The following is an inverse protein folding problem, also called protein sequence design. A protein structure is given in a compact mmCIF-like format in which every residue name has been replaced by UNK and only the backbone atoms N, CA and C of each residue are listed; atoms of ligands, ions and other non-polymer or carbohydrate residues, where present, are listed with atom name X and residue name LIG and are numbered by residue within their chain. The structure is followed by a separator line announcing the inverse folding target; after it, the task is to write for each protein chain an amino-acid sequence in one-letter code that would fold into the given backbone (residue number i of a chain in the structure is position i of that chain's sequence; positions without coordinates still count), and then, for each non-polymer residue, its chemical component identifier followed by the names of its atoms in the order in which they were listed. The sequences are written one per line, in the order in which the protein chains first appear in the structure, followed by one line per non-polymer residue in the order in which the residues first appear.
data_IF_925562992370
#
_entry.id   IF_925562992370
#
_cell.length_a   1.000
_cell.length_b   1.000
_cell.length_c   1.000
_cell.angle_alpha   90.00
_cell.angle_beta   90.00
_cell.angle_gamma   90.00
#
_symmetry.space_group_name_H-M   'P 1'
#
loop_
_entity.id
_entity.type
_entity.pdbx_description
1 polymer ?
#
# COMPACT_ATOMS: atom_id res chain seq x y z
N UNK A 1 39.34 4.15 75.31
CA UNK A 1 38.84 3.81 74.02
C UNK A 1 38.19 5.19 73.61
N UNK A 2 38.64 5.88 72.57
CA UNK A 2 38.11 7.24 72.14
C UNK A 2 37.88 6.83 70.87
N UNK A 3 36.35 6.50 70.48
CA UNK A 3 35.10 6.53 69.34
C UNK A 3 35.75 7.63 68.78
N UNK A 4 36.21 6.97 67.42
CA UNK A 4 36.57 7.72 65.81
C UNK A 4 35.44 7.86 65.20
N UNK A 5 34.88 9.25 65.90
CA UNK A 5 33.78 10.53 65.13
C UNK A 5 33.90 10.80 64.03
N UNK A 6 34.68 10.15 63.26
CA UNK A 6 35.11 10.36 61.56
C UNK A 6 34.22 10.42 60.56
N UNK A 7 34.09 12.04 60.15
CA UNK A 7 33.15 12.06 58.88
C UNK A 7 32.21 11.12 57.68
N UNK A 8 31.40 11.26 58.68
CA UNK A 8 30.06 10.12 57.85
C UNK A 8 28.85 10.97 57.51
N UNK A 9 28.69 10.31 56.41
CA UNK A 9 27.60 10.96 55.75
C UNK A 9 26.37 9.69 55.82
N UNK A 10 25.23 10.47 56.28
CA UNK A 10 23.73 9.18 56.61
C UNK A 10 23.23 9.77 55.76
N UNK A 11 22.43 8.80 55.24
CA UNK A 11 21.42 8.87 53.80
C UNK A 11 19.98 8.89 54.15
N UNK A 12 19.03 9.20 54.64
CA UNK A 12 17.68 8.92 54.75
C UNK A 12 16.63 8.80 53.22
N UNK A 13 15.76 7.89 53.56
CA UNK A 13 14.29 7.92 52.41
C UNK A 13 13.52 8.31 53.23
N UNK A 14 12.54 9.80 52.86
CA UNK A 14 11.59 10.25 53.46
C UNK A 14 11.86 10.46 54.96
N UNK A 15 10.72 10.38 55.58
CA UNK A 15 10.90 10.25 56.97
C UNK A 15 11.29 9.34 57.72
N UNK A 16 11.85 8.24 57.21
CA UNK A 16 12.86 7.38 57.84
C UNK A 16 13.37 7.30 59.02
N UNK A 17 13.29 7.26 60.18
CA UNK A 17 14.64 7.30 61.68
C UNK A 17 15.83 6.91 61.43
N UNK A 18 15.71 5.59 60.49
CA UNK A 18 16.89 4.88 60.43
C UNK A 18 17.43 5.53 58.92
N UNK A 19 19.26 5.69 58.81
CA UNK A 19 19.55 5.49 57.33
C UNK A 19 19.85 4.72 57.00
N UNK A 20 19.17 4.56 55.43
CA UNK A 20 19.22 3.59 54.38
C UNK A 20 20.21 3.09 54.26
N UNK A 21 21.82 4.33 54.14
CA UNK A 21 22.99 3.84 54.14
C UNK A 21 23.36 4.61 54.99
N UNK A 22 25.52 4.23 55.03
CA UNK A 22 26.23 5.40 56.11
C UNK A 22 27.43 5.03 55.59
N UNK A 23 28.48 6.10 55.19
CA UNK A 23 29.55 5.89 54.55
C UNK A 23 30.88 7.07 54.97
N UNK A 24 31.84 6.89 54.42
CA UNK A 24 32.96 7.92 54.70
C UNK A 24 32.88 8.36 53.12
N UNK A 25 33.53 9.73 53.44
CA UNK A 25 33.22 10.40 52.15
C UNK A 25 34.50 10.18 51.03
N UNK A 26 34.63 10.05 50.12
CA UNK A 26 33.62 10.56 48.83
C UNK A 26 33.25 8.80 48.71
N UNK A 27 31.15 9.38 48.61
CA UNK A 27 31.27 7.65 48.16
C UNK A 27 29.84 8.31 46.97
N UNK A 28 29.48 7.06 46.21
CA UNK A 28 28.64 6.46 45.21
C UNK A 28 27.82 5.37 46.29
N UNK A 29 26.63 5.76 45.59
CA UNK A 29 25.15 5.16 45.80
C UNK A 29 24.77 4.74 44.95
N UNK A 30 23.67 3.91 44.94
CA UNK A 30 22.47 3.52 44.18
C UNK A 30 21.44 3.43 44.78
N UNK A 31 20.23 4.08 44.58
CA UNK A 31 18.95 4.08 44.87
C UNK A 31 18.50 2.92 44.12
N UNK A 32 17.81 2.05 44.32
CA UNK A 32 16.92 1.36 44.19
C UNK A 32 15.74 1.56 44.12
N UNK A 33 14.98 2.27 43.17
CA UNK A 33 13.95 2.95 43.06
C UNK A 33 12.76 1.76 43.28
N UNK A 34 12.84 0.48 42.61
CA UNK A 34 11.76 -0.23 42.27
C UNK A 34 10.70 -0.33 43.55
N UNK A 35 11.08 -0.90 44.39
CA UNK A 35 10.49 -0.94 45.59
C UNK A 35 9.77 0.33 46.34
N UNK A 36 10.15 1.35 45.87
CA UNK A 36 9.38 2.65 46.41
C UNK A 36 8.46 2.94 45.48
N UNK A 37 6.92 3.18 46.23
CA UNK A 37 5.39 3.82 45.89
C UNK A 37 5.79 4.72 44.69
N UNK A 38 4.76 5.20 44.35
CA UNK A 38 4.79 6.00 42.87
C UNK A 38 4.34 7.11 43.63
N UNK A 39 5.21 8.76 43.08
CA UNK A 39 4.89 9.57 43.51
C UNK A 39 6.14 10.37 44.39
N UNK A 40 6.08 12.01 45.10
CA UNK A 40 6.81 12.34 45.91
C UNK A 40 7.64 12.11 47.22
N UNK A 41 8.66 11.99 46.15
CA UNK A 41 9.59 10.98 47.60
C UNK A 41 10.98 12.45 48.12
N UNK A 42 11.60 12.01 49.04
CA UNK A 42 12.38 13.29 49.57
C UNK A 42 13.72 12.45 50.30
N UNK A 43 14.77 12.47 49.55
CA UNK A 43 16.82 12.01 50.22
C UNK A 43 16.98 12.99 51.03
N UNK A 44 16.82 13.00 52.22
CA UNK A 44 17.73 14.08 53.49
C UNK A 44 19.41 13.22 53.69
N UNK A 45 20.32 13.94 53.30
CA UNK A 45 21.64 13.35 53.53
C UNK A 45 22.01 14.40 54.53
N UNK A 46 22.80 13.74 55.88
CA UNK A 46 22.71 14.19 57.27
C UNK A 46 24.88 13.83 56.78
N UNK A 47 25.55 15.00 56.80
CA UNK A 47 27.14 14.58 56.89
C UNK A 47 27.21 14.94 58.38
N UNK A 48 28.25 14.39 59.14
CA UNK A 48 28.72 14.91 60.15
C UNK A 48 30.18 15.39 60.00
N UNK A 49 30.49 16.47 60.70
CA UNK A 49 32.50 16.69 60.39
C UNK A 49 33.12 16.09 61.86
N UNK A 50 34.74 16.28 61.78
CA UNK A 50 35.44 16.26 62.70
C UNK A 50 34.80 16.94 63.65
N UNK A 51 34.14 17.80 64.02
CA UNK A 51 33.54 18.88 65.05
C UNK A 51 32.18 18.37 65.79
N UNK A 52 31.69 17.32 64.82
CA UNK A 52 30.45 17.33 65.28
C UNK A 52 29.37 17.76 64.63
N UNK A 53 29.46 18.64 63.96
CA UNK A 53 28.57 19.32 63.44
C UNK A 53 28.15 18.85 62.25
N UNK A 54 26.84 18.76 62.18
CA UNK A 54 25.84 18.46 61.02
C UNK A 54 25.83 19.19 60.09
N UNK A 55 26.08 18.71 58.62
CA UNK A 55 25.13 19.49 57.33
C UNK A 55 24.03 18.83 56.80
N UNK A 56 23.09 19.08 56.86
CA UNK A 56 21.78 18.30 56.08
C UNK A 56 21.64 19.20 55.00
N UNK A 57 21.12 18.37 53.82
CA UNK A 57 20.68 18.65 52.50
C UNK A 57 19.44 17.64 52.05
N UNK A 58 18.53 17.95 51.93
CA UNK A 58 17.27 17.73 51.29
C UNK A 58 17.16 17.71 49.96
N UNK A 59 16.72 16.34 48.88
CA UNK A 59 16.62 16.76 47.71
C UNK A 59 15.12 15.67 47.43
N UNK A 60 14.25 16.45 47.15
CA UNK A 60 13.10 15.96 46.14
C UNK A 60 13.32 15.50 44.97
N UNK A 61 12.87 14.30 44.92
CA UNK A 61 12.49 13.49 43.40
C UNK A 61 11.26 12.74 43.65
N UNK A 62 10.63 12.28 42.48
CA UNK A 62 9.55 11.82 42.16
C UNK A 62 9.67 10.28 41.74
N UNK A 63 8.80 9.39 42.16
CA UNK A 63 9.04 7.39 41.50
C UNK A 63 7.97 7.53 40.64
N UNK A 64 8.37 7.00 39.81
CA UNK A 64 6.93 6.27 38.79
C UNK A 64 7.56 4.95 38.12
N UNK A 65 7.09 3.83 39.17
CA UNK A 65 7.55 2.95 39.30
C UNK A 65 6.01 2.26 38.06
N UNK A 66 5.32 2.71 38.21
CA UNK A 66 3.63 2.44 38.27
C UNK A 66 3.67 2.26 36.53
N UNK A 67 2.48 1.88 35.82
CA UNK A 67 1.83 2.12 34.47
C UNK A 67 1.42 3.60 34.30
N UNK A 68 1.75 3.86 33.20
CA UNK A 68 1.74 5.92 32.38
C UNK A 68 0.00 5.55 32.07
N UNK A 69 -0.78 6.61 32.95
CA UNK A 69 -2.42 6.62 32.72
C UNK A 69 -2.52 7.54 31.82
N UNK A 70 -2.94 7.42 30.44
CA UNK A 70 -3.82 8.36 29.48
C UNK A 70 -4.82 8.29 29.53
N UNK A 71 -5.59 9.55 29.85
CA UNK A 71 -7.32 10.00 29.43
C UNK A 71 -7.83 10.62 28.66
N UNK A 72 -8.28 10.31 27.30
CA UNK A 72 -8.54 10.53 25.99
C UNK A 72 -10.23 11.02 26.53
N UNK A 73 -10.64 12.65 26.04
CA UNK A 73 -12.16 12.96 26.37
C UNK A 73 -12.56 13.70 27.29
N UNK A 74 -11.38 13.77 28.58
CA UNK A 74 -11.67 14.72 29.75
C UNK A 74 -10.18 15.49 29.61
N UNK A 75 -10.30 17.04 29.92
CA UNK A 75 -9.22 18.04 30.39
C UNK A 75 -9.59 18.32 32.07
N UNK A 76 -8.75 19.23 32.25
CA UNK A 76 -8.47 19.26 33.76
C UNK A 76 -9.10 20.75 33.37
N UNK A 77 -10.17 20.77 34.64
CA UNK A 77 -11.58 21.89 34.92
C UNK A 77 -12.64 21.63 34.14
N UNK A 78 -12.99 20.76 33.00
CA UNK A 78 -14.30 20.70 32.40
C UNK A 78 -15.18 20.24 33.65
N UNK A 79 -16.53 21.59 32.88
CA UNK A 79 -17.49 21.17 33.28
C UNK A 79 -18.55 20.72 32.23
N UNK A 80 -19.03 19.15 32.85
CA UNK A 80 -19.07 18.42 31.76
C UNK A 80 -21.03 18.20 32.58
N UNK A 81 -21.90 17.95 31.01
CA UNK A 81 -22.84 17.94 31.36
C UNK A 81 -23.46 16.76 30.44
N UNK A 82 -24.29 15.73 30.58
CA UNK A 82 -25.11 14.28 30.18
C UNK A 82 -23.71 13.45 30.48
N UNK A 83 -23.85 12.63 28.99
CA UNK A 83 -23.00 11.26 29.19
C UNK A 83 -21.52 11.87 28.07
N UNK A 84 -20.70 11.53 28.38
CA UNK A 84 -19.14 11.76 27.93
C UNK A 84 -18.35 10.54 28.09
N UNK A 85 -17.92 10.19 26.32
CA UNK A 85 -17.24 8.99 26.53
C UNK A 85 -15.71 9.55 26.66
N UNK A 86 -15.65 8.48 27.65
CA UNK A 86 -14.14 8.80 28.18
C UNK A 86 -13.08 7.60 27.61
N UNK A 87 -11.71 7.62 27.41
CA UNK A 87 -11.02 6.61 26.60
C UNK A 87 -9.70 6.16 27.62
N UNK A 88 -9.67 5.30 28.74
CA UNK A 88 -8.82 5.29 29.79
C UNK A 88 -7.71 4.30 28.95
N UNK A 89 -6.85 4.46 29.18
CA UNK A 89 -5.31 4.25 28.41
C UNK A 89 -4.11 3.62 29.91
N UNK A 90 -3.83 2.40 29.89
CA UNK A 90 -2.74 2.34 30.88
C UNK A 90 -2.03 1.45 29.83
N UNK A 91 -0.38 1.86 30.29
CA UNK A 91 0.34 1.27 29.64
C UNK A 91 1.66 1.21 30.55
N UNK A 92 2.52 0.04 30.39
CA UNK A 92 3.08 -0.74 31.27
C UNK A 92 4.47 -0.32 31.57
N UNK A 93 4.78 -0.02 32.92
CA UNK A 93 6.15 -0.02 33.27
C UNK A 93 6.36 -1.71 33.43
N UNK A 94 6.05 -2.84 33.39
CA UNK A 94 6.49 -4.24 33.58
C UNK A 94 7.63 -4.32 32.21
N UNK A 95 8.77 -4.92 33.08
CA UNK A 95 9.57 -5.36 32.07
C UNK A 95 9.66 -7.18 31.72
N UNK A 96 8.67 -6.93 30.98
CA UNK A 96 8.41 -7.71 30.03
C UNK A 96 9.66 -8.35 29.46
N UNK A 97 10.16 -9.67 28.97
CA UNK A 97 11.02 -10.15 28.27
C UNK A 97 11.06 -9.67 26.51
N UNK A 98 9.92 -9.75 26.46
CA UNK A 98 9.89 -10.23 24.82
C UNK A 98 8.66 -8.86 24.73
N UNK A 99 9.24 -7.32 23.82
CA UNK A 99 8.34 -6.34 23.28
C UNK A 99 6.98 -6.88 22.28
N UNK A 100 6.40 -6.15 22.88
CA UNK A 100 4.83 -6.89 22.28
C UNK A 100 4.59 -5.25 21.58
N UNK A 101 4.53 -4.82 20.37
CA UNK A 101 4.27 -3.67 19.39
C UNK A 101 2.84 -3.40 20.18
N UNK A 102 1.76 -4.20 20.01
CA UNK A 102 0.31 -3.75 19.99
C UNK A 102 -0.08 -2.27 21.92
N UNK A 103 1.16 -2.43 22.93
CA UNK A 103 0.96 -1.91 23.64
C UNK A 103 1.90 -0.74 23.79
N UNK A 104 2.44 -0.32 22.62
CA UNK A 104 3.48 0.74 22.38
C UNK A 104 2.36 1.87 21.71
N UNK A 105 1.40 1.34 20.77
CA UNK A 105 0.52 2.07 20.49
C UNK A 105 -0.68 2.49 21.08
N UNK A 106 -0.71 3.92 21.39
CA UNK A 106 -2.23 4.30 21.82
C UNK A 106 -3.15 4.39 20.78
N UNK A 107 -4.10 3.93 20.34
CA UNK A 107 -4.83 4.47 19.62
C UNK A 107 -5.75 5.99 19.92
N UNK A 108 -5.25 6.80 19.25
CA UNK A 108 -5.50 8.24 18.97
C UNK A 108 -6.34 8.25 18.03
N UNK A 109 -7.28 8.59 17.94
CA UNK A 109 -7.96 9.45 16.46
C UNK A 109 -6.96 10.37 16.00
N UNK A 110 -7.53 10.13 14.33
CA UNK A 110 -6.53 10.94 13.42
C UNK A 110 -6.88 12.54 13.92
N UNK A 111 -6.01 13.55 14.06
CA UNK A 111 -6.04 14.78 14.60
C UNK A 111 -6.93 15.69 13.41
N UNK A 112 -7.47 16.27 13.91
CA UNK A 112 -8.30 17.07 12.92
C UNK A 112 -7.28 17.94 11.52
N UNK A 113 -6.28 18.53 12.24
CA UNK A 113 -5.48 19.21 11.13
C UNK A 113 -4.97 18.18 10.23
N UNK A 114 -4.86 16.59 10.51
CA UNK A 114 -4.85 15.87 8.89
C UNK A 114 -5.68 15.56 8.01
N UNK A 115 -6.94 15.97 8.76
CA UNK A 115 -8.25 16.05 7.51
C UNK A 115 -8.41 17.45 7.43
N UNK A 116 -7.72 18.43 7.59
CA UNK A 116 -7.95 19.50 6.98
C UNK A 116 -6.85 19.74 5.81
N UNK A 117 -5.73 18.54 6.12
CA UNK A 117 -4.56 19.05 5.39
C UNK A 117 -4.87 18.25 3.94
N UNK A 118 -5.39 17.11 4.20
CA UNK A 118 -6.06 16.51 3.42
C UNK A 118 -7.13 16.84 2.34
N UNK A 119 -8.19 17.58 3.28
CA UNK A 119 -8.89 18.15 2.18
C UNK A 119 -8.38 19.09 1.29
N UNK A 120 -7.03 20.13 1.47
CA UNK A 120 -6.70 21.15 1.02
C UNK A 120 -5.55 20.40 -0.10
N UNK A 121 -4.93 19.30 0.25
CA UNK A 121 -4.46 18.34 -0.91
C UNK A 121 -5.54 18.01 -1.77
N UNK A 122 -6.48 17.85 -1.64
CA UNK A 122 -7.48 17.13 -2.62
C UNK A 122 -8.49 18.93 -3.47
N UNK A 123 -8.47 20.02 -2.74
CA UNK A 123 -8.91 21.04 -3.27
C UNK A 123 -7.55 21.47 -4.20
N UNK A 124 -6.57 21.47 -3.89
CA UNK A 124 -5.79 21.79 -4.49
C UNK A 124 -5.31 20.60 -5.49
N UNK A 125 -5.75 19.49 -5.66
CA UNK A 125 -5.25 18.96 -6.58
C UNK A 125 -6.14 19.10 -8.00
N UNK A 126 -7.79 19.09 -7.24
CA UNK A 126 -8.98 19.49 -8.26
C UNK A 126 -8.30 20.70 -8.93
N UNK A 127 -7.89 21.83 -8.20
CA UNK A 127 -7.75 23.07 -8.99
C UNK A 127 -6.22 23.07 -10.06
N UNK A 128 -5.09 22.09 -9.54
CA UNK A 128 -4.26 22.40 -10.67
C UNK A 128 -4.55 21.31 -11.65
N UNK A 129 -5.37 20.22 -11.65
CA UNK A 129 -6.38 19.49 -12.58
C UNK A 129 -7.04 20.18 -13.29
N UNK A 130 -7.91 21.36 -12.80
CA UNK A 130 -8.78 21.76 -13.84
C UNK A 130 -7.67 23.01 -14.62
N UNK A 131 -6.60 23.48 -14.41
CA UNK A 131 -6.25 24.60 -14.25
C UNK A 131 -5.01 24.50 -15.23
N UNK A 132 -3.87 23.74 -15.12
CA UNK A 132 -2.63 23.42 -15.57
C UNK A 132 -3.41 21.92 -16.15
N UNK A 133 -4.15 20.59 -15.99
CA UNK A 133 -4.12 19.83 -17.35
C UNK A 133 -4.57 19.97 -18.83
N UNK A 134 -3.73 21.11 -19.49
CA UNK A 134 -4.43 20.65 -20.66
C UNK A 134 -2.38 20.21 -21.38
N UNK A 135 -2.21 19.82 -21.87
CA UNK A 135 -1.17 19.64 -22.79
C UNK A 135 -1.12 20.77 -23.25
N UNK A 136 0.56 20.96 -23.13
CA UNK A 136 1.41 22.33 -24.80
C UNK A 136 0.64 21.89 -25.47
N UNK A 137 0.15 22.85 -26.69
CA UNK A 137 -0.03 22.67 -28.14
C UNK A 137 0.95 21.42 -28.86
N UNK A 138 2.04 21.36 -28.49
CA UNK A 138 3.68 20.58 -28.69
C UNK A 138 2.88 18.65 -28.28
N UNK A 139 2.70 18.75 -27.72
CA UNK A 139 2.57 17.44 -26.86
C UNK A 139 0.70 16.90 -27.45
N UNK A 140 -0.02 17.99 -27.65
CA UNK A 140 -1.54 17.48 -27.81
C UNK A 140 -1.79 16.25 -29.16
N UNK A 141 -0.67 16.53 -30.08
CA UNK A 141 -0.55 15.62 -31.33
C UNK A 141 0.48 14.41 -31.31
N UNK A 142 0.82 14.42 -30.39
CA UNK A 142 1.64 13.23 -29.99
C UNK A 142 0.95 12.07 -29.54
N UNK A 143 1.40 10.99 -30.39
CA UNK A 143 0.31 9.61 -30.13
C UNK A 143 0.06 8.68 -28.56
N UNK A 144 0.98 9.35 -27.89
CA UNK A 144 0.61 8.87 -26.45
C UNK A 144 -0.14 9.67 -25.46
N UNK A 145 -0.65 10.93 -26.04
CA UNK A 145 -1.08 12.16 -25.57
C UNK A 145 -2.83 11.44 -25.67
N UNK A 146 -2.94 11.19 -26.98
CA UNK A 146 -4.47 10.88 -27.66
C UNK A 146 -5.05 9.73 -27.42
N UNK A 147 -4.12 8.92 -27.06
CA UNK A 147 -4.64 7.10 -26.81
C UNK A 147 -5.36 7.44 -25.45
N UNK A 148 -4.93 8.37 -24.43
CA UNK A 148 -5.25 8.52 -22.97
C UNK A 148 -6.05 9.36 -22.77
N UNK A 149 -6.09 10.65 -23.22
CA UNK A 149 -6.27 11.64 -23.62
C UNK A 149 -7.78 11.81 -24.32
N UNK A 150 -7.55 11.34 -25.61
CA UNK A 150 -8.81 11.67 -27.08
C UNK A 150 -9.77 11.64 -26.61
N UNK A 151 -10.62 12.66 -27.13
CA UNK A 151 -11.73 13.14 -26.63
C UNK A 151 -12.60 11.76 -26.29
N UNK A 152 -13.31 11.39 -25.19
CA UNK A 152 -14.42 10.79 -24.93
C UNK A 152 -15.58 11.72 -25.68
N UNK A 153 -15.68 12.38 -26.53
CA UNK A 153 -16.86 12.77 -27.39
C UNK A 153 -16.03 12.33 -28.82
N UNK A 154 -15.97 11.23 -29.12
CA UNK A 154 -16.04 10.20 -30.72
C UNK A 154 -17.18 8.95 -30.35
N UNK A 155 -18.02 9.34 -30.07
CA UNK A 155 -19.58 8.58 -30.58
C UNK A 155 -19.18 7.54 -31.35
N UNK A 156 -18.81 6.25 -31.04
CA UNK A 156 -19.26 5.07 -32.28
C UNK A 156 -18.63 5.82 -34.11
N UNK A 157 -17.94 6.01 -34.32
CA UNK A 157 -17.28 6.08 -35.80
C UNK A 157 -16.12 4.61 -35.85
N UNK A 158 -16.62 3.98 -36.62
CA UNK A 158 -16.19 3.10 -37.04
C UNK A 158 -14.77 3.50 -37.48
N UNK A 159 -13.92 2.70 -37.03
CA UNK A 159 -12.78 3.37 -37.59
C UNK A 159 -12.19 3.28 -39.04
N UNK A 160 -12.20 4.58 -40.12
CA UNK A 160 -12.59 4.80 -41.57
C UNK A 160 -11.48 4.94 -42.16
N UNK A 161 -10.17 5.38 -41.46
CA UNK A 161 -8.93 4.52 -42.15
C UNK A 161 -8.49 3.85 -42.08
N UNK A 162 -7.74 2.77 -42.86
CA UNK A 162 -6.68 1.86 -42.73
C UNK A 162 -5.36 1.52 -41.87
N UNK A 163 -5.17 2.54 -41.40
CA UNK A 163 -4.13 2.61 -40.17
C UNK A 163 -4.85 2.81 -39.18
N UNK A 164 -6.13 3.65 -38.98
CA UNK A 164 -6.94 3.27 -37.55
C UNK A 164 -7.46 2.02 -37.46
N UNK A 165 -7.75 1.14 -38.20
CA UNK A 165 -7.98 -0.07 -38.11
C UNK A 165 -6.79 -0.84 -37.92
N UNK A 166 -5.90 -0.99 -38.51
CA UNK A 166 -4.57 -1.25 -38.04
C UNK A 166 -4.11 -1.42 -36.63
N UNK A 167 -4.08 0.18 -36.31
CA UNK A 167 -3.61 0.52 -35.13
C UNK A 167 -5.15 -0.25 -33.57
N UNK A 168 -6.34 -0.22 -34.30
CA UNK A 168 -7.46 -1.26 -33.70
C UNK A 168 -6.77 -2.67 -33.17
N UNK A 169 -6.55 -3.33 -34.30
CA UNK A 169 -6.22 -4.51 -34.40
C UNK A 169 -5.02 -5.16 -33.52
N UNK A 170 -3.92 -3.57 -33.91
CA UNK A 170 -2.94 -4.51 -32.93
C UNK A 170 -2.54 -3.72 -31.33
N UNK A 171 -3.87 -2.87 -30.78
CA UNK A 171 -3.89 -2.74 -29.75
C UNK A 171 -5.04 -3.56 -28.89
N UNK A 172 -6.15 -3.82 -29.59
CA UNK A 172 -6.97 -5.16 -28.88
C UNK A 172 -6.05 -6.52 -28.68
N UNK A 173 -5.32 -7.14 -29.78
CA UNK A 173 -3.92 -7.97 -29.64
C UNK A 173 -3.08 -7.99 -28.18
N UNK A 174 -2.77 -6.73 -28.20
CA UNK A 174 -2.09 -6.36 -27.05
C UNK A 174 -2.95 -6.70 -25.84
N UNK A 175 -4.09 -6.31 -25.50
CA UNK A 175 -4.79 -6.36 -24.17
C UNK A 175 -5.64 -7.54 -24.26
N UNK A 176 -5.88 -8.63 -25.55
CA UNK A 176 -6.67 -9.60 -25.01
C UNK A 176 -6.06 -11.06 -25.07
N UNK A 177 -5.40 -10.91 -26.55
CA UNK A 177 -4.51 -12.48 -27.14
C UNK A 177 -3.22 -12.57 -26.69
N UNK A 178 -2.24 -11.10 -26.29
CA UNK A 178 -0.69 -11.47 -26.36
C UNK A 178 -0.21 -12.16 -24.93
N UNK A 179 -1.27 -11.93 -23.63
CA UNK A 179 -0.98 -12.84 -22.73
C UNK A 179 -0.52 -14.10 -22.80
N UNK A 180 -1.42 -15.08 -23.99
CA UNK A 180 -1.07 -16.15 -24.06
C UNK A 180 -0.17 -16.33 -25.34
N UNK A 181 -0.47 -15.66 -26.64
CA UNK A 181 0.04 -15.91 -28.08
C UNK A 181 1.17 -15.06 -28.48
N UNK A 182 1.77 -14.02 -27.32
CA UNK A 182 2.63 -13.66 -26.78
C UNK A 182 2.70 -12.20 -27.83
N UNK A 183 3.53 -10.89 -27.71
CA UNK A 183 3.46 -10.08 -28.77
C UNK A 183 4.03 -10.19 -29.70
N UNK A 184 5.03 -11.49 -30.27
CA UNK A 184 5.60 -12.21 -31.03
C UNK A 184 4.60 -13.64 -31.88
N UNK A 185 3.63 -13.21 -31.41
CA UNK A 185 2.00 -14.43 -32.21
C UNK A 185 3.52 -15.75 -31.78
N UNK A 186 4.01 -16.10 -30.91
CA UNK A 186 4.97 -17.59 -31.08
C UNK A 186 4.20 -17.97 -30.05
N UNK A 187 3.23 -17.62 -29.42
CA UNK A 187 2.70 -18.79 -28.22
C UNK A 187 3.58 -18.87 -27.57
N UNK A 188 3.36 -20.62 -27.19
CA UNK A 188 4.36 -21.02 -26.01
C UNK A 188 4.43 -22.30 -26.28
N UNK A 189 5.19 -23.48 -26.89
CA UNK A 189 5.08 -24.84 -27.26
C UNK A 189 4.06 -25.59 -26.47
N UNK A 190 3.01 -26.74 -26.83
CA UNK A 190 2.34 -27.01 -26.05
C UNK A 190 0.84 -26.47 -24.60
N UNK A 191 1.99 -25.37 -24.46
CA UNK A 191 0.75 -24.37 -23.74
C UNK A 191 0.10 -23.63 -24.71
N UNK A 192 0.08 -23.01 -25.60
CA UNK A 192 -0.42 -21.61 -26.50
C UNK A 192 -0.02 -22.12 -27.54
N UNK A 193 -0.77 -22.26 -28.76
CA UNK A 193 -0.06 -22.61 -29.86
C UNK A 193 0.57 -20.96 -30.99
N UNK A 194 1.04 -21.08 -31.61
CA UNK A 194 1.43 -19.98 -32.46
C UNK A 194 0.91 -19.03 -33.29
N UNK A 195 0.03 -18.11 -33.86
CA UNK A 195 -0.30 -17.10 -35.05
C UNK A 195 0.92 -16.53 -35.98
N UNK A 196 2.11 -16.83 -35.85
CA UNK A 196 2.86 -16.70 -36.77
C UNK A 196 3.11 -17.52 -37.55
N UNK A 197 2.18 -17.77 -38.84
CA UNK A 197 2.65 -18.85 -40.05
C UNK A 197 2.20 -20.04 -39.79
N UNK A 198 0.42 -19.99 -38.88
CA UNK A 198 -0.36 -20.69 -38.60
C UNK A 198 -1.47 -21.04 -39.73
N UNK A 199 -1.15 -22.11 -39.73
CA UNK A 199 -2.45 -22.30 -41.40
C UNK A 199 -3.88 -21.74 -41.12
N UNK A 200 -4.31 -21.62 -40.14
CA UNK A 200 -5.86 -21.38 -39.76
C UNK A 200 -5.25 -19.73 -40.04
N UNK A 201 -4.26 -18.97 -39.34
CA UNK A 201 -4.67 -17.58 -39.79
C UNK A 201 -4.11 -17.26 -41.26
N UNK A 202 -3.16 -18.19 -41.66
CA UNK A 202 -2.77 -17.97 -42.80
C UNK A 202 -3.98 -18.32 -44.52
N UNK A 203 -4.63 -19.02 -43.99
CA UNK A 203 -6.02 -19.46 -44.82
C UNK A 203 -6.35 -18.38 -45.64
N UNK A 204 -6.79 -19.33 -47.02
CA UNK A 204 -7.83 -18.14 -47.64
C UNK A 204 -9.10 -17.41 -47.33
N UNK A 205 -9.46 -19.00 -46.51
CA UNK A 205 -11.05 -19.19 -46.01
C UNK A 205 -10.75 -18.44 -44.57
N UNK A 206 -11.24 -17.26 -44.06
CA UNK A 206 -11.10 -16.75 -42.73
C UNK A 206 -12.44 -17.26 -41.79
N UNK A 207 -13.02 -18.11 -42.29
CA UNK A 207 -13.80 -18.33 -41.75
C UNK A 207 -13.82 -19.40 -40.26
N UNK A 208 -12.92 -20.48 -40.04
CA UNK A 208 -12.22 -21.16 -39.25
C UNK A 208 -11.75 -20.51 -38.30
N UNK A 209 -10.74 -19.26 -38.35
CA UNK A 209 -10.33 -18.28 -37.58
C UNK A 209 -11.44 -17.54 -37.01
N UNK A 210 -12.26 -16.86 -37.51
CA UNK A 210 -13.42 -16.44 -36.72
C UNK A 210 -14.02 -16.94 -36.13
N UNK A 211 -14.23 -18.26 -35.93
CA UNK A 211 -15.26 -19.39 -35.02
C UNK A 211 -14.39 -19.84 -34.26
N UNK A 212 -12.91 -19.85 -34.19
CA UNK A 212 -12.03 -19.54 -33.22
C UNK A 212 -12.12 -18.61 -31.96
N UNK A 213 -11.91 -17.35 -32.67
CA UNK A 213 -12.10 -16.27 -32.01
C UNK A 213 -13.75 -16.03 -31.09
N UNK A 214 -14.70 -16.21 -32.15
CA UNK A 214 -16.06 -15.93 -31.46
C UNK A 214 -16.43 -17.05 -30.69
N UNK A 215 -15.96 -18.63 -30.18
CA UNK A 215 -16.10 -19.57 -29.97
C UNK A 215 -15.72 -20.58 -29.50
N UNK A 216 -14.32 -19.42 -29.33
CA UNK A 216 -13.29 -20.83 -28.59
C UNK A 216 -12.69 -22.12 -29.25
N UNK A 217 -11.49 -22.78 -28.70
CA UNK A 217 -11.05 -23.48 -29.01
C UNK A 217 -10.18 -24.26 -28.18
N UNK A 218 -10.73 -26.25 -27.94
CA UNK A 218 -10.37 -26.90 -27.14
C UNK A 218 -9.74 -28.89 -27.81
N UNK A 219 -8.98 -29.40 -27.57
CA UNK A 219 -8.51 -30.28 -28.07
C UNK A 219 -8.29 -30.53 -29.46
N UNK A 220 -7.50 -29.75 -29.95
CA UNK A 220 -7.14 -29.69 -31.78
C UNK A 220 -6.19 -29.41 -31.76
N UNK A 221 -5.07 -30.59 -32.31
CA UNK A 221 -3.51 -30.77 -32.60
C UNK A 221 -3.45 -29.49 -33.87
N UNK A 222 -2.53 -28.29 -33.18
CA UNK A 222 -1.85 -27.46 -34.11
C UNK A 222 -0.87 -28.25 -34.71
N UNK A 223 -0.54 -28.47 -36.01
CA UNK A 223 1.18 -29.43 -36.77
C UNK A 223 1.49 -30.23 -35.81
N UNK A 224 0.91 -31.24 -35.29
CA UNK A 224 1.15 -31.98 -34.52
C UNK A 224 1.41 -32.32 -33.32
N UNK A 225 1.34 -31.01 -32.93
CA UNK A 225 1.46 -30.72 -31.10
C UNK A 225 0.00 -30.57 -30.44
N UNK A 226 -0.11 -31.27 -29.49
CA UNK A 226 -1.56 -30.93 -28.43
C UNK A 226 -1.34 -30.04 -27.78
N UNK A 227 -1.85 -29.12 -27.63
CA UNK A 227 -1.58 -27.68 -26.52
C UNK A 227 -3.22 -28.63 -25.86
N UNK A 228 -2.60 -27.75 -23.93
CA UNK A 228 -3.99 -28.54 -23.23
C UNK A 228 -4.39 -26.89 -22.93
N UNK A 229 -4.21 -26.19 -23.17
CA UNK A 229 -5.40 -25.05 -22.73
C UNK A 229 -6.46 -24.09 -23.79
N UNK A 230 -7.63 -24.97 -23.42
CA UNK A 230 -8.52 -24.71 -24.08
C UNK A 230 -8.63 -22.54 -24.17
N UNK A 231 -9.14 -22.11 -25.19
CA UNK A 231 -9.14 -20.91 -26.02
C UNK A 231 -10.31 -20.39 -25.81
N UNK A 232 -11.35 -19.22 -25.12
CA UNK A 232 -12.25 -19.08 -24.30
C UNK A 232 -12.57 -18.49 -25.38
N UNK A 233 -14.13 -18.51 -25.60
CA UNK A 233 -14.84 -17.36 -26.42
C UNK A 233 -14.96 -16.23 -26.23
N UNK A 234 -15.07 -15.29 -27.15
CA UNK A 234 -15.09 -13.75 -27.37
C UNK A 234 -15.98 -13.53 -27.96
N UNK A 235 -17.06 -13.96 -28.58
CA UNK A 235 -18.41 -14.33 -28.95
C UNK A 235 -19.15 -12.41 -28.03
N UNK A 236 -19.03 -12.72 -26.70
CA UNK A 236 -19.89 -11.88 -26.15
C UNK A 236 -19.20 -10.71 -26.03
N UNK A 237 -18.04 -10.41 -26.02
CA UNK A 237 -17.10 -9.30 -25.48
C UNK A 237 -16.42 -8.43 -26.55
N UNK A 238 -16.39 -8.65 -28.05
CA UNK A 238 -15.94 -7.93 -28.78
C UNK A 238 -17.19 -7.73 -29.72
N UNK A 239 -17.14 -6.22 -30.19
CA UNK A 239 -17.61 -6.85 -31.63
C UNK A 239 -17.35 -6.89 -32.92
N UNK A 240 -18.06 -7.18 -33.88
CA UNK A 240 -18.01 -7.70 -35.29
C UNK A 240 -16.78 -6.95 -36.14
N UNK A 241 -16.46 -5.75 -35.48
CA UNK A 241 -14.97 -4.83 -36.41
C UNK A 241 -14.14 -4.75 -35.54
N UNK A 242 -14.07 -5.11 -33.93
CA UNK A 242 -13.14 -5.77 -33.04
C UNK A 242 -12.53 -6.70 -33.42
N UNK A 243 -13.05 -7.67 -33.80
CA UNK A 243 -12.42 -9.37 -34.07
C UNK A 243 -11.87 -9.20 -35.37
N UNK A 244 -12.82 -8.21 -36.24
CA UNK A 244 -12.31 -8.18 -37.92
C UNK A 244 -10.86 -7.63 -37.82
N UNK A 245 -10.44 -6.40 -36.55
CA UNK A 245 -9.65 -5.87 -36.69
C UNK A 245 -8.19 -6.68 -35.90
N UNK A 246 -8.60 -7.46 -34.64
CA UNK A 246 -7.64 -8.44 -34.38
C UNK A 246 -7.18 -9.01 -35.52
N UNK A 247 -8.44 -9.92 -36.21
CA UNK A 247 -7.91 -11.18 -37.07
C UNK A 247 -7.09 -10.33 -38.21
N UNK A 248 -7.41 -9.30 -38.54
CA UNK A 248 -6.36 -8.51 -39.80
C UNK A 248 -5.03 -8.29 -39.30
N UNK A 249 -4.98 -7.48 -37.56
CA UNK A 249 -3.52 -7.75 -37.34
C UNK A 249 -2.95 -8.99 -37.47
N UNK A 250 -3.37 -10.49 -37.33
CA UNK A 250 -3.01 -10.92 -36.81
C UNK A 250 -2.89 -11.89 -37.92
N UNK A 251 -3.36 -11.70 -39.19
CA UNK A 251 -3.30 -12.08 -40.70
C UNK A 251 -2.09 -11.34 -41.54
N UNK A 252 -1.66 -10.32 -40.79
CA UNK A 252 -0.51 -9.31 -41.54
C UNK A 252 0.70 -8.94 -40.64
N UNK A 253 0.38 -9.10 -39.71
CA UNK A 253 1.78 -10.01 -38.74
C UNK A 253 2.84 -10.84 -38.66
N UNK A 254 3.89 -10.46 -38.15
CA UNK A 254 5.11 -11.92 -37.94
C UNK A 254 5.25 -12.56 -39.34
N UNK A 255 5.35 -11.68 -40.44
CA UNK A 255 5.61 -12.16 -41.74
C UNK A 255 4.16 -13.22 -42.39
N UNK A 256 3.04 -12.92 -42.31
CA UNK A 256 1.75 -13.68 -42.30
C UNK A 256 1.44 -12.45 -43.06
N UNK A 257 0.58 -13.44 -44.76
CA UNK A 257 0.62 -12.50 -45.64
C UNK A 257 -1.62 -12.58 -46.05
N UNK A 258 -1.75 -12.71 -45.73
CA UNK A 258 -3.22 -13.31 -45.63
C UNK A 258 -4.29 -12.07 -46.23
N UNK A 259 -5.46 -12.59 -46.94
CA UNK A 259 -6.22 -11.72 -47.39
C UNK A 259 -7.37 -10.84 -45.89
N UNK A 260 -7.65 -9.91 -45.99
CA UNK A 260 -7.84 -9.47 -44.63
C UNK A 260 -9.50 -9.61 -44.80
N UNK A 261 -10.34 -9.53 -43.30
CA UNK A 261 -11.42 -9.71 -42.85
C UNK A 261 -12.40 -8.83 -42.88
N UNK A 262 -13.84 -8.51 -43.57
CA UNK A 262 -14.52 -7.42 -43.04
C UNK A 262 -15.37 -7.81 -41.89
N UNK A 263 -15.72 -6.77 -41.05
CA UNK A 263 -16.81 -6.63 -39.87
C UNK A 263 -18.01 -7.25 -40.63
N UNK A 264 -19.03 -7.61 -41.73
CA UNK A 264 -19.99 -8.87 -42.35
C UNK A 264 -19.20 -9.96 -42.33
N UNK A 265 -18.56 -10.50 -42.64
CA UNK A 265 -17.93 -11.71 -42.56
C UNK A 265 -17.88 -12.07 -41.33
N UNK A 266 -17.26 -11.30 -40.46
CA UNK A 266 -17.73 -11.82 -39.41
C UNK A 266 -19.07 -12.32 -38.29
N UNK A 267 -20.09 -10.88 -38.79
CA UNK A 267 -21.84 -11.31 -38.24
C UNK A 267 -22.12 -12.33 -39.13
N UNK A 268 -21.23 -13.02 -40.19
CA UNK A 268 -22.17 -14.13 -40.62
C UNK A 268 -21.99 -14.78 -40.28
N UNK A 269 -20.62 -15.21 -39.79
CA UNK A 269 -20.31 -16.43 -39.04
C UNK A 269 -20.44 -16.42 -37.78
N UNK A 270 -20.80 -15.27 -36.87
CA UNK A 270 -21.79 -15.17 -35.41
C UNK A 270 -22.85 -15.57 -35.77
N UNK A 271 -23.82 -15.02 -36.54
CA UNK A 271 -25.49 -15.54 -36.87
C UNK A 271 -25.51 -17.23 -37.15
N UNK A 272 -24.31 -17.40 -37.64
CA UNK A 272 -24.66 -19.19 -38.10
C UNK A 272 -24.26 -20.15 -36.49
N UNK A 273 -23.36 -19.75 -35.79
CA UNK A 273 -23.05 -20.30 -34.94
C UNK A 273 -23.85 -20.28 -33.29
N UNK A 274 -24.79 -19.57 -33.68
CA UNK A 274 -26.14 -19.15 -32.51
C UNK A 274 -27.37 -20.14 -32.74
#
# INVERSE_FOLDING_TARGET
MSTDNSNLIHVYLDDQEEPIVSYRPPVRFELDTTQLEDGPHVIKVVATDSSGKEGVKTIPFEVRNGPGIDVDGLQENDVLEGRVPILLNAYGGAKEPYWQPSRAETPAPVPTWAWVLLLVIVAWSTFYITQQWTAPDEYAESPTYSMFYGDQSSSSSSPDSATEKANLGATLYRTSCSSCHQGNGEGVTGAFPPLAGDPVVTDEDPTRHIEIILFGMEGEPIEGVEYSAAMPPFSEQLSDEEVAAIINHERTSWGNDAPTVTAEEVGEVRAEGN
#
